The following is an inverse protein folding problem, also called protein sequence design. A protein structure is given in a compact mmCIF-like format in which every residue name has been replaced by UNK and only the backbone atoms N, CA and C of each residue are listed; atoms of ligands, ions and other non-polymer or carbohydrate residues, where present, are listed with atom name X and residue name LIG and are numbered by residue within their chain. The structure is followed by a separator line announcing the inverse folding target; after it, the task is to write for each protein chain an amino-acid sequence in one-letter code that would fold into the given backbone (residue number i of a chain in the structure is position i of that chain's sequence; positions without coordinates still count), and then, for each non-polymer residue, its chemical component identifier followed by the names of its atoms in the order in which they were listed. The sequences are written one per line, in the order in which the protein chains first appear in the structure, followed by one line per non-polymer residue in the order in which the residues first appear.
data_IF_813757824900
#
_entry.id   IF_813757824900
#
_cell.length_a   1.000
_cell.length_b   1.000
_cell.length_c   1.000
_cell.angle_alpha   90.00
_cell.angle_beta   90.00
_cell.angle_gamma   90.00
#
_symmetry.space_group_name_H-M   'P 1'
#
loop_
_entity.id
_entity.type
_entity.pdbx_description
1 polymer ?
#
# COMPACT_ATOMS: atom_id res chain seq x y z
N UNK A 1 -13.07 24.86 2.10
CA UNK A 1 -13.09 23.34 1.78
C UNK A 1 -12.83 22.16 2.01
N UNK A 2 -13.52 21.18 2.13
CA UNK A 2 -13.35 19.88 2.88
C UNK A 2 -12.42 18.86 2.32
N UNK A 3 -11.28 19.04 2.49
CA UNK A 3 -9.86 18.36 2.42
C UNK A 3 -9.63 16.59 2.26
N UNK A 4 -11.27 16.06 3.34
CA UNK A 4 -11.22 14.88 3.60
C UNK A 4 -11.75 14.28 2.88
N UNK A 5 -12.17 14.64 1.60
CA UNK A 5 -12.81 14.14 0.43
C UNK A 5 -11.61 14.26 -0.55
N UNK A 6 -10.73 14.69 -0.32
CA UNK A 6 -9.62 14.16 -1.21
C UNK A 6 -8.74 13.22 -0.83
N UNK A 7 -8.50 12.14 -1.80
CA UNK A 7 -8.16 11.26 -2.61
C UNK A 7 -6.53 11.11 -2.36
N UNK A 8 -5.70 10.58 -1.51
CA UNK A 8 -4.18 10.13 -1.17
C UNK A 8 -3.75 8.80 -2.25
N UNK A 9 -2.78 8.63 -3.17
CA UNK A 9 -2.47 7.26 -3.36
C UNK A 9 -0.98 7.25 -2.60
N UNK A 10 -1.07 6.08 -2.79
CA UNK A 10 0.51 5.23 -1.88
C UNK A 10 0.82 4.11 -2.46
N UNK A 11 1.52 3.29 -2.85
CA UNK A 11 2.70 2.38 -2.84
C UNK A 11 3.31 1.54 -1.61
N UNK A 12 2.79 0.31 -1.00
CA UNK A 12 4.04 0.30 -0.06
C UNK A 12 4.75 -1.16 -0.70
N UNK A 13 5.77 -1.36 -1.01
CA UNK A 13 6.22 -2.46 -1.41
C UNK A 13 7.49 -2.95 -0.19
N UNK A 14 7.12 -4.19 0.37
CA UNK A 14 7.76 -4.95 1.28
C UNK A 14 8.97 -5.83 0.81
N UNK A 15 10.12 -5.87 1.47
CA UNK A 15 10.71 -7.11 0.94
C UNK A 15 11.27 -8.03 2.42
N UNK A 16 10.92 -8.83 2.62
CA UNK A 16 11.02 -9.60 4.00
C UNK A 16 12.00 -10.30 3.74
N UNK A 17 13.01 -10.46 5.07
CA UNK A 17 14.14 -11.30 4.63
C UNK A 17 14.65 -12.12 5.75
N UNK A 18 15.25 -13.35 5.87
CA UNK A 18 15.94 -14.00 7.14
C UNK A 18 14.12 -15.05 7.55
N UNK A 19 13.37 -15.55 5.86
CA UNK A 19 12.33 -16.30 6.28
C UNK A 19 12.94 -17.54 6.31
N UNK A 20 12.17 -18.47 6.61
CA UNK A 20 12.75 -20.11 5.87
C UNK A 20 12.16 -20.09 4.57
N UNK A 21 11.54 -19.49 3.56
CA UNK A 21 10.27 -19.95 2.88
C UNK A 21 11.61 -19.88 1.44
N UNK A 22 13.18 -19.76 1.51
CA UNK A 22 13.80 -19.61 0.77
C UNK A 22 13.58 -18.05 -0.29
N UNK A 23 13.44 -18.29 -1.47
CA UNK A 23 13.71 -16.72 -2.30
C UNK A 23 11.81 -16.29 -2.89
N UNK A 24 10.66 -17.40 -2.22
CA UNK A 24 9.35 -16.85 -2.13
C UNK A 24 9.25 -16.20 -1.19
N UNK A 25 8.13 -14.76 -1.60
CA UNK A 25 8.06 -14.01 -0.85
C UNK A 25 6.97 -14.16 -0.44
N UNK A 26 5.59 -14.52 -1.25
CA UNK A 26 4.01 -14.83 -1.39
C UNK A 26 3.24 -14.81 -0.05
N UNK A 27 3.94 -16.10 0.92
CA UNK A 27 3.16 -15.50 2.10
C UNK A 27 3.30 -14.42 2.90
N UNK A 28 4.39 -14.00 3.03
CA UNK A 28 4.96 -12.64 3.98
C UNK A 28 3.78 -11.26 3.32
N UNK A 29 4.17 -11.37 1.96
CA UNK A 29 3.02 -10.57 1.01
C UNK A 29 2.12 -10.62 1.47
N UNK A 30 1.49 -11.64 1.03
CA UNK A 30 -0.16 -12.27 1.34
C UNK A 30 -0.86 -11.90 2.81
N UNK A 31 0.17 -11.87 3.83
CA UNK A 31 -0.53 -11.32 5.49
C UNK A 31 0.07 -9.69 5.14
N UNK A 32 0.98 -9.45 4.89
CA UNK A 32 0.66 -7.99 4.30
C UNK A 32 -0.59 -7.06 3.92
N UNK A 33 -0.71 -7.75 2.91
CA UNK A 33 -1.97 -7.65 1.84
C UNK A 33 -3.34 -7.41 2.90
N UNK A 34 -3.37 -8.48 3.69
CA UNK A 34 -4.42 -9.10 4.42
C UNK A 34 -4.55 -7.93 5.43
N UNK A 35 -3.53 -6.95 6.34
CA UNK A 35 -3.16 -6.45 6.91
C UNK A 35 -3.67 -5.02 6.57
N UNK A 36 -3.61 -4.29 5.47
CA UNK A 36 -3.73 -3.31 4.97
C UNK A 36 -5.13 -3.22 4.76
N UNK A 37 -5.55 -4.15 3.83
CA UNK A 37 -7.15 -4.79 3.42
C UNK A 37 -8.09 -4.21 4.91
N UNK A 38 -7.51 -4.88 6.02
CA UNK A 38 -8.57 -4.68 7.16
C UNK A 38 -9.04 -3.43 7.57
N UNK A 39 -7.81 -2.11 6.90
CA UNK A 39 -8.02 -0.93 7.79
C UNK A 39 -9.63 -0.44 7.29
N UNK A 40 -10.03 0.62 8.38
CA UNK A 40 -11.02 0.95 7.68
C UNK A 40 -10.73 2.25 7.07
N UNK A 41 -11.78 2.26 5.56
CA UNK A 41 -11.09 3.86 5.15
C UNK A 41 -10.23 4.16 3.85
N UNK A 42 -9.17 2.62 3.59
CA UNK A 42 -8.31 2.53 2.67
C UNK A 42 -9.24 1.30 1.52
N UNK A 43 -8.83 2.02 0.73
CA UNK A 43 -8.94 0.87 -0.88
C UNK A 43 -7.94 0.44 -1.01
N UNK A 44 -7.32 -0.96 -1.01
CA UNK A 44 -6.07 -1.67 -1.29
C UNK A 44 -6.54 -2.48 -2.24
N UNK A 45 -5.13 -2.27 -3.00
CA UNK A 45 -5.12 -3.40 -4.71
C UNK A 45 -4.14 -3.83 -4.47
N UNK A 46 -4.18 -5.24 -4.78
CA UNK A 46 -2.23 -6.11 -4.90
C UNK A 46 -2.13 -6.12 -6.47
N UNK A 47 -0.79 -5.61 -6.22
CA UNK A 47 -0.38 -5.59 -7.64
C UNK A 47 0.74 -6.25 -7.11
N UNK A 48 1.96 -6.75 -8.92
CA UNK A 48 3.14 -7.39 -8.69
C UNK A 48 4.11 -6.92 -7.53
N UNK A 49 4.40 -5.62 -7.76
CA UNK A 49 5.24 -5.03 -7.13
C UNK A 49 5.52 -4.80 -5.96
N UNK A 50 3.63 -4.24 -5.68
CA UNK A 50 3.42 -3.64 -4.25
C UNK A 50 2.00 -3.19 -4.03
N UNK A 51 1.62 -3.05 -2.85
CA UNK A 51 0.36 -2.81 -2.48
C UNK A 51 -0.11 -1.49 -3.05
N UNK A 52 -1.01 -1.10 -3.54
CA UNK A 52 -1.40 0.12 -3.65
C UNK A 52 -2.75 0.70 -2.95
N UNK A 53 -2.48 2.01 -2.60
CA UNK A 53 -3.49 2.13 -1.77
C UNK A 53 -4.46 3.27 -2.03
N UNK A 54 -5.35 3.80 -1.76
CA UNK A 54 -6.08 5.37 -1.67
C UNK A 54 -6.98 5.33 -0.63
N UNK A 55 -6.83 6.95 -0.46
CA UNK A 55 -7.49 7.01 1.68
C UNK A 55 -7.74 8.73 0.93
N UNK A 56 -8.91 8.89 2.33
CA UNK A 56 -8.99 10.53 2.45
C UNK A 56 -8.26 10.97 3.50
N UNK A 57 -7.38 10.24 4.55
CA UNK A 57 -6.94 10.22 5.22
C UNK A 57 -5.62 10.32 5.53
N UNK A 58 -5.23 10.78 5.63
CA UNK A 58 -3.06 10.50 5.46
C UNK A 58 -2.88 9.83 6.63
N UNK A 59 -3.05 10.08 7.99
CA UNK A 59 -2.78 8.87 8.95
C UNK A 59 -3.49 7.48 8.95
N UNK A 60 -4.54 7.13 7.65
CA UNK A 60 -4.51 5.46 7.50
C UNK A 60 -3.02 4.97 6.54
N UNK A 61 -2.16 6.05 5.75
CA UNK A 61 -1.19 5.46 5.25
C UNK A 61 -0.50 4.97 6.41
N UNK A 62 -0.19 6.04 7.13
CA UNK A 62 0.75 5.52 8.01
C UNK A 62 0.40 4.07 9.13
N UNK A 63 -0.63 3.90 9.35
CA UNK A 63 -1.25 2.92 10.08
C UNK A 63 -1.03 1.70 8.74
N UNK A 64 -1.53 1.94 7.70
CA UNK A 64 -1.00 0.83 6.88
C UNK A 64 0.40 0.20 6.56
N UNK A 65 1.67 1.34 6.51
CA UNK A 65 2.95 1.36 6.74
C UNK A 65 3.14 0.17 8.45
N UNK A 66 2.43 0.77 9.10
CA UNK A 66 2.55 -0.04 10.61
C UNK A 66 2.27 -1.40 10.52
N UNK A 67 0.75 -1.47 9.71
CA UNK A 67 0.47 -2.96 9.37
C UNK A 67 1.00 -4.14 8.89
N UNK A 68 1.88 -3.45 7.82
CA UNK A 68 3.04 -4.19 7.19
C UNK A 68 3.85 -4.87 7.75
N UNK A 69 4.96 -4.19 8.48
CA UNK A 69 5.75 -4.58 9.03
C UNK A 69 5.74 -4.91 9.78
N UNK A 70 4.52 -4.63 11.00
CA UNK A 70 3.77 -5.87 12.21
C UNK A 70 3.51 -7.29 11.60
N UNK A 71 2.51 -7.39 10.47
CA UNK A 71 2.76 -8.58 9.69
C UNK A 71 3.91 -9.32 9.19
N UNK A 72 4.40 -8.75 8.31
CA UNK A 72 5.51 -9.23 8.24
C UNK A 72 6.94 -9.85 9.37
N UNK A 73 6.79 -9.13 10.41
CA UNK A 73 7.51 -10.05 11.45
C UNK A 73 6.88 -11.00 12.30
N UNK A 74 5.72 -10.84 12.48
CA UNK A 74 4.91 -11.76 12.87
C UNK A 74 4.90 -12.84 11.89
N UNK A 75 5.06 -12.92 10.91
CA UNK A 75 5.53 -14.08 9.92
C UNK A 75 6.34 -14.25 10.02
N UNK A 76 7.86 -13.89 10.71
CA UNK A 76 9.07 -14.89 11.03
C UNK A 76 9.89 -13.98 10.05
N UNK A 77 9.89 -12.73 9.38
CA UNK A 77 10.89 -12.44 9.13
C UNK A 77 11.84 -11.68 9.92
N UNK A 78 13.27 -11.77 9.78
CA UNK A 78 14.07 -10.84 10.52
C UNK A 78 15.03 -9.86 9.89
N UNK A 79 14.19 -9.51 8.98
CA UNK A 79 14.66 -8.00 8.38
C UNK A 79 13.94 -7.60 7.14
N UNK A 80 13.03 -6.56 7.18
CA UNK A 80 12.25 -6.26 6.79
C UNK A 80 12.76 -4.78 5.82
N UNK A 81 12.76 -4.28 4.54
CA UNK A 81 13.24 -3.25 3.90
C UNK A 81 11.61 -2.72 3.35
N UNK A 82 11.18 -2.04 3.00
CA UNK A 82 10.43 -1.30 2.97
C UNK A 82 10.16 0.17 2.13
N UNK A 83 9.47 -0.05 1.01
CA UNK A 83 9.21 1.39 0.23
C UNK A 83 8.43 1.51 0.13
N UNK A 84 8.06 3.29 0.57
CA UNK A 84 6.77 3.33 0.33
C UNK A 84 7.01 4.88 -0.80
N UNK A 85 5.83 5.03 -1.48
CA UNK A 85 6.03 6.23 -2.09
C UNK A 85 4.14 6.58 -2.31
N UNK A 86 4.23 8.22 -1.53
CA UNK A 86 2.89 8.78 -1.10
C UNK A 86 2.47 10.09 -2.57
N UNK A 87 1.37 9.82 -3.32
CA UNK A 87 1.01 10.49 -4.01
C UNK A 87 -0.22 11.44 -3.72
N UNK A 88 0.14 12.83 -3.12
CA UNK A 88 -0.82 13.61 -2.49
C UNK A 88 -0.73 15.09 -3.28
N UNK A 89 -1.96 15.06 -4.14
CA UNK A 89 -2.22 15.99 -5.13
C UNK A 89 -3.18 17.02 -4.32
N UNK A 90 -2.68 18.56 -4.33
CA UNK A 90 -2.96 19.22 -3.68
C UNK A 90 -4.47 19.93 -4.68
N UNK A 91 -4.36 20.07 -5.64
CA UNK A 91 -4.97 20.80 -6.35
C UNK A 91 -6.66 19.96 -7.17
N UNK A 92 -6.11 18.76 -6.81
CA UNK A 92 -7.69 17.99 -7.37
C UNK A 92 -7.51 16.63 -6.60
N UNK A 93 -8.51 16.25 -6.91
CA UNK A 93 -8.63 14.58 -6.36
C UNK A 93 -8.19 13.97 -7.08
N UNK A 94 -7.61 12.58 -7.19
CA UNK A 94 -7.43 11.59 -8.09
C UNK A 94 -7.40 10.26 -7.32
N UNK A 95 -8.33 9.27 -7.88
CA UNK A 95 -8.08 7.70 -7.37
C UNK A 95 -7.18 7.26 -8.32
N UNK A 96 -6.83 5.59 -7.84
CA UNK A 96 -5.68 4.85 -8.59
C UNK A 96 -6.20 4.76 -9.75
N UNK A 97 -7.76 4.16 -10.32
CA UNK A 97 -8.86 3.68 -11.60
C UNK A 97 -8.37 5.10 -12.47
N UNK A 98 -8.53 6.47 -12.05
CA UNK A 98 -8.32 7.78 -12.87
C UNK A 98 -7.30 7.57 -12.98
N UNK A 99 -5.80 7.33 -12.54
CA UNK A 99 -4.45 7.82 -12.74
C UNK A 99 -4.44 6.85 -14.05
N UNK A 100 -4.79 5.50 -14.19
CA UNK A 100 -4.94 4.70 -14.95
C UNK A 100 -5.62 5.16 -16.34
N UNK A 101 -6.68 5.03 -15.95
CA UNK A 101 -7.94 5.84 -17.41
C UNK A 101 -7.19 7.34 -18.16
N UNK A 102 -6.72 7.61 -17.36
CA UNK A 102 -5.99 9.24 -17.73
C UNK A 102 -5.13 8.58 -18.76
N UNK A 103 -4.26 7.72 -18.45
CA UNK A 103 -3.30 7.43 -19.47
C UNK A 103 -3.83 6.08 -20.56
N UNK A 104 -4.74 5.36 -20.32
CA UNK A 104 -5.59 4.78 -21.08
C UNK A 104 -6.04 6.13 -22.54
N UNK A 105 -6.77 6.77 -22.13
CA UNK A 105 -7.30 7.74 -22.89
C UNK A 105 -6.45 8.35 -24.17
N UNK A 106 -5.16 8.50 -23.47
CA UNK A 106 -3.57 9.16 -24.46
C UNK A 106 -3.25 7.75 -25.68
N UNK A 107 -3.48 6.50 -25.40
CA UNK A 107 -3.06 5.40 -25.93
C UNK A 107 -4.08 4.92 -27.23
#
# INVERSE_FOLDING_TARGET
MNRSKQLICAEISVIPIGTNQGTSMSKEIAVAYKAINKIKGIKAVLTPMGTQIETNNFANILTAIEATHKAVRSAGSKRIISTIRIDERLDKSISLDKKVESVMEKL
#
